data_IF_944957210246
#
_entry.id   IF_944957210246
#
_cell.length_a   1.000
_cell.length_b   1.000
_cell.length_c   1.000
_cell.angle_alpha   90.00
_cell.angle_beta   90.00
_cell.angle_gamma   90.00
#
_symmetry.space_group_name_H-M   'P 1'
#
loop_
_entity.id
_entity.type
_entity.pdbx_description
1 polymer ?
#
# COMPACT_ATOMS: atom_id res chain seq x y z
N UNK A 1 7.79 -16.82 23.71
CA UNK A 1 6.31 -15.71 24.49
C UNK A 1 6.30 -14.84 23.62
N UNK A 2 5.25 -14.99 22.45
CA UNK A 2 5.03 -13.62 21.85
C UNK A 2 4.26 -12.36 22.19
N UNK A 3 4.62 -11.63 22.68
CA UNK A 3 3.87 -10.35 23.08
C UNK A 3 2.82 -9.91 21.91
N UNK A 4 1.69 -10.35 22.35
CA UNK A 4 0.94 -9.49 21.29
C UNK A 4 0.76 -8.09 21.40
N UNK A 5 1.33 -7.60 20.34
CA UNK A 5 1.92 -5.93 20.98
C UNK A 5 1.00 -5.28 19.57
N UNK A 6 -0.30 -4.46 20.63
CA UNK A 6 -1.45 -3.60 20.04
C UNK A 6 -2.03 -4.12 18.75
N UNK A 7 -3.16 -4.04 19.00
CA UNK A 7 -3.97 -4.09 18.20
C UNK A 7 -3.63 -2.87 16.83
N UNK A 8 -3.83 -3.31 15.66
CA UNK A 8 -3.33 -2.04 14.63
C UNK A 8 -4.42 -1.00 14.66
N UNK A 9 -3.94 0.47 15.50
CA UNK A 9 -4.75 1.03 15.54
C UNK A 9 -5.39 1.87 13.99
N UNK A 10 -6.58 2.22 14.41
CA UNK A 10 -7.58 2.81 13.10
C UNK A 10 -6.69 3.95 12.38
N UNK A 11 -5.83 4.63 13.11
CA UNK A 11 -4.91 5.18 12.36
C UNK A 11 -3.69 4.49 11.16
N UNK A 12 -4.18 3.17 11.48
CA UNK A 12 -3.47 2.39 9.65
C UNK A 12 -4.38 2.60 8.74
N UNK A 13 -5.67 2.80 9.31
CA UNK A 13 -6.71 2.77 7.83
C UNK A 13 -6.74 4.13 6.96
N UNK A 14 -5.62 4.37 6.96
CA UNK A 14 -5.56 5.84 5.95
C UNK A 14 -5.96 5.64 4.38
N UNK A 15 -6.72 6.81 4.63
CA UNK A 15 -7.63 6.19 3.08
C UNK A 15 -6.36 7.20 1.86
N UNK A 16 -6.78 6.58 0.61
CA UNK A 16 -6.09 6.91 -0.42
C UNK A 16 -5.94 8.08 -0.48
N UNK A 17 -4.79 9.30 -1.16
CA UNK A 17 -4.77 10.21 -1.47
C UNK A 17 -5.30 10.78 -2.81
N UNK A 18 -6.00 12.27 -2.45
CA UNK A 18 -7.04 12.70 -4.13
C UNK A 18 -5.65 12.48 -5.17
N UNK A 19 -5.96 11.84 -6.28
CA UNK A 19 -5.48 11.95 -7.35
C UNK A 19 -6.24 12.20 -8.45
N UNK A 20 -5.56 13.03 -9.10
CA UNK A 20 -5.42 13.32 -11.12
C UNK A 20 -5.92 12.61 -11.40
N UNK A 21 -7.04 12.78 -12.68
CA UNK A 21 -7.44 11.89 -13.75
C UNK A 21 -5.96 11.09 -14.78
N UNK A 22 -5.38 12.03 -15.00
CA UNK A 22 -4.20 11.27 -15.44
C UNK A 22 -3.25 10.24 -14.36
N UNK A 23 -3.60 10.54 -13.07
CA UNK A 23 -2.91 9.83 -12.30
C UNK A 23 -3.49 8.48 -11.84
N UNK A 24 -4.82 8.57 -11.54
CA UNK A 24 -5.76 7.70 -11.59
C UNK A 24 -5.79 6.54 -12.60
N UNK A 25 -5.72 6.81 -14.06
CA UNK A 25 -5.26 6.18 -15.06
C UNK A 25 -3.76 5.47 -15.20
N UNK A 26 -3.07 5.96 -14.80
CA UNK A 26 -1.74 5.62 -14.56
C UNK A 26 -1.47 4.63 -13.23
N UNK A 27 -1.91 4.85 -12.17
CA UNK A 27 -2.15 3.73 -11.29
C UNK A 27 -3.19 2.46 -11.52
N UNK A 28 -3.99 2.48 -11.88
CA UNK A 28 -5.00 1.37 -12.50
C UNK A 28 -4.36 0.42 -13.64
N UNK A 29 -3.53 1.31 -14.77
CA UNK A 29 -2.70 0.35 -15.34
C UNK A 29 -1.46 -0.18 -14.52
N UNK A 30 -0.93 0.63 -14.05
CA UNK A 30 0.17 -0.40 -13.06
C UNK A 30 -0.50 -1.53 -12.25
N UNK A 31 -1.27 -1.04 -11.50
CA UNK A 31 -1.84 -2.14 -10.68
C UNK A 31 -2.61 -3.48 -11.47
N UNK A 32 -2.84 -3.11 -12.71
CA UNK A 32 -3.52 -4.67 -13.33
C UNK A 32 -2.33 -4.99 -14.10
N UNK A 33 -1.18 -4.46 -14.40
CA UNK A 33 -0.05 -5.01 -14.74
C UNK A 33 0.78 -6.12 -13.66
N UNK A 34 0.52 -5.67 -12.29
CA UNK A 34 0.99 -5.90 -11.06
C UNK A 34 0.17 -7.37 -10.99
N UNK A 35 -1.09 -7.37 -11.28
CA UNK A 35 -2.12 -8.45 -11.55
C UNK A 35 -1.63 -9.54 -11.73
N UNK A 36 -1.70 -9.07 -13.45
CA UNK A 36 -0.75 -10.12 -14.45
C UNK A 36 -0.06 -10.51 -13.92
N UNK A 37 1.00 -10.42 -13.69
CA UNK A 37 2.43 -11.01 -13.01
C UNK A 37 1.78 -11.61 -11.49
N UNK A 38 0.60 -11.43 -11.05
CA UNK A 38 0.48 -12.33 -9.93
C UNK A 38 1.17 -11.90 -8.34
N UNK A 39 1.87 -10.69 -8.29
CA UNK A 39 2.39 -9.69 -7.23
C UNK A 39 1.18 -9.81 -6.70
N UNK A 40 0.20 -8.94 -7.22
CA UNK A 40 -0.75 -8.60 -6.28
C UNK A 40 -2.14 -9.44 -6.78
N UNK A 41 -3.08 -9.46 -6.01
CA UNK A 41 -4.28 -9.86 -5.74
C UNK A 41 -5.67 -8.68 -4.80
N UNK A 42 -6.65 -8.89 -5.86
CA UNK A 42 -7.69 -8.47 -4.83
C UNK A 42 -7.98 -9.02 -3.75
N UNK A 43 -8.68 -8.07 -3.06
CA UNK A 43 -9.08 -8.44 -1.08
C UNK A 43 -11.14 -8.55 -1.26
N UNK A 44 -10.78 -10.18 -1.32
CA UNK A 44 -12.44 -10.79 -0.93
C UNK A 44 -12.81 -9.58 -0.10
N UNK A 45 -14.45 -9.49 -0.69
CA UNK A 45 -15.49 -8.70 -0.13
C UNK A 45 -15.69 -9.40 1.79
N UNK A 46 -15.27 -10.13 1.83
CA UNK A 46 -15.41 -10.60 3.65
C UNK A 46 -14.06 -10.69 4.40
N UNK A 47 -13.09 -10.59 3.68
CA UNK A 47 -11.51 -10.56 3.95
C UNK A 47 -11.47 -9.44 5.03
N UNK A 48 -10.86 -9.74 6.22
CA UNK A 48 -10.72 -8.67 7.47
C UNK A 48 -9.24 -7.86 6.85
N UNK A 49 -9.27 -6.78 6.70
CA UNK A 49 -7.88 -5.95 6.36
C UNK A 49 -7.88 -4.91 7.25
N UNK A 50 -6.86 -5.30 8.06
CA UNK A 50 -6.16 -4.76 9.35
C UNK A 50 -5.14 -3.44 8.75
N UNK A 51 -4.67 -3.06 7.68
CA UNK A 51 -3.93 -2.44 7.36
C UNK A 51 -4.25 -1.92 5.73
N UNK A 52 -4.38 -0.59 5.60
CA UNK A 52 -4.76 0.45 4.43
C UNK A 52 -3.60 1.65 4.29
N UNK A 53 -2.20 1.63 3.76
CA UNK A 53 -1.52 2.30 3.68
C UNK A 53 -1.58 2.99 1.81
N UNK A 54 -1.64 4.32 1.87
CA UNK A 54 -1.99 5.24 0.31
C UNK A 54 -0.83 4.74 -0.38
N UNK A 55 -1.06 4.86 -1.88
CA UNK A 55 -0.05 4.58 -2.77
C UNK A 55 -0.25 5.76 -3.55
N UNK A 56 0.76 6.05 -3.58
CA UNK A 56 1.74 7.70 -4.71
C UNK A 56 2.20 7.30 -5.67
N UNK A 57 2.11 7.81 -6.86
CA UNK A 57 3.08 7.38 -8.44
C UNK A 57 4.36 8.60 -8.24
N UNK A 58 5.39 8.64 -8.52
CA UNK A 58 6.35 9.50 -9.42
C UNK A 58 6.56 9.13 -10.34
N UNK A 59 7.35 10.19 -11.45
CA UNK A 59 8.20 9.87 -12.68
C UNK A 59 9.08 10.01 -12.95
N UNK A 60 10.13 8.98 -12.96
CA UNK A 60 11.33 9.56 -13.00
C UNK A 60 11.77 8.85 -14.23
N UNK A 61 12.40 9.24 -15.01
CA UNK A 61 13.34 8.62 -16.60
C UNK A 61 12.19 8.73 -17.10
N UNK A 62 11.31 9.10 -17.55
CA UNK A 62 10.20 8.65 -18.44
C UNK A 62 9.62 7.50 -17.98
N UNK A 63 9.62 6.36 -16.77
CA UNK A 63 9.47 5.36 -15.90
C UNK A 63 8.22 6.04 -14.88
N UNK A 64 7.14 4.96 -14.92
CA UNK A 64 6.11 5.88 -13.61
C UNK A 64 6.96 4.09 -12.20
N UNK A 65 6.39 4.84 -11.01
CA UNK A 65 6.95 4.05 -9.97
C UNK A 65 5.71 4.41 -9.37
N UNK A 66 5.56 3.53 -8.53
CA UNK A 66 4.67 3.23 -7.84
C UNK A 66 4.93 3.16 -6.16
N UNK A 67 4.46 4.04 -5.40
CA UNK A 67 5.40 4.14 -4.07
C UNK A 67 4.30 3.91 -2.74
N UNK A 68 4.31 3.03 -2.53
CA UNK A 68 3.06 2.99 -0.76
C UNK A 68 3.81 3.68 0.23
N UNK A 69 3.32 4.53 1.01
CA UNK A 69 3.22 5.12 2.26
C UNK A 69 2.98 4.36 3.51
N UNK A 70 4.35 4.37 3.73
CA UNK A 70 4.50 3.25 5.23
C UNK A 70 5.16 3.94 6.10
N UNK A 71 5.15 4.93 6.39
CA UNK A 71 5.53 5.73 7.30
C UNK A 71 4.97 5.29 8.60
N UNK A 72 3.49 5.37 8.80
CA UNK A 72 2.99 5.21 9.32
C UNK A 72 3.05 3.31 10.18
N UNK A 73 2.79 2.53 8.88
CA UNK A 73 3.14 1.17 9.16
C UNK A 73 4.78 0.97 9.91
N UNK A 74 6.00 1.74 9.64
CA UNK A 74 6.98 2.00 10.03
C UNK A 74 7.35 1.94 11.51
N UNK A 75 6.23 2.72 11.71
CA UNK A 75 6.26 2.76 13.40
C UNK A 75 5.93 1.62 14.10
N UNK A 76 5.40 1.08 13.92
CA UNK A 76 4.57 -0.82 14.00
C UNK A 76 5.94 -1.83 14.11
N UNK A 77 6.68 -1.45 12.91
CA UNK A 77 7.44 -2.78 12.58
C UNK A 77 8.63 -2.47 13.30
N UNK A 78 9.45 -3.51 13.52
CA UNK A 78 11.10 -2.92 14.22
C UNK A 78 11.86 -3.86 12.98
N UNK A 79 12.75 -2.72 12.68
CA UNK A 79 13.61 -3.29 11.44
C UNK A 79 15.00 -4.48 11.99
N UNK A 80 14.73 -5.63 11.38
CA UNK A 80 15.58 -6.18 11.29
C UNK A 80 17.20 -6.18 10.68
N UNK A 81 18.25 -5.92 11.73
CA UNK A 81 19.49 -5.35 11.54
C UNK A 81 20.13 -6.16 11.58
N UNK A 82 20.17 -7.11 10.68
CA UNK A 82 21.25 -8.69 10.19
C UNK A 82 22.29 -8.64 9.34
#
# INVERSE_FOLDING_TARGET
MLILGIPYDQLLRIPAYPARNRAREAIESHINEIMELGDLRNVEHNEEVEVTTPVIITWNNYKLRMVGDLREFGTYTTPDRY
#
